data_IF_208822899802
#
_entry.id   IF_208822899802
#
_cell.length_a   1.000
_cell.length_b   1.000
_cell.length_c   1.000
_cell.angle_alpha   90.00
_cell.angle_beta   90.00
_cell.angle_gamma   90.00
#
_symmetry.space_group_name_H-M   'P 1'
#
loop_
_entity.id
_entity.type
_entity.pdbx_description
1 polymer ?
#
# COMPACT_ATOMS: atom_id res chain seq x y z
N UNK A 1 -14.25 2.06 -19.11
CA UNK A 1 -14.30 0.91 -18.85
C UNK A 1 -13.26 0.95 -17.95
N UNK A 2 -13.38 0.70 -16.53
CA UNK A 2 -12.39 0.77 -15.35
C UNK A 2 -11.90 -0.75 -15.16
N UNK A 3 -10.76 -2.01 -15.43
CA UNK A 3 -11.03 -2.89 -14.76
C UNK A 3 -9.61 -2.82 -13.10
N UNK A 4 -9.56 -2.01 -12.76
CA UNK A 4 -8.98 -1.94 -11.22
C UNK A 4 -8.71 -3.36 -10.32
N UNK A 5 -8.66 -3.93 -10.58
CA UNK A 5 -8.85 -5.35 -9.89
C UNK A 5 -7.47 -6.04 -10.61
N UNK A 6 -6.55 -6.48 -9.98
CA UNK A 6 -5.56 -7.69 -9.20
C UNK A 6 -4.50 -7.33 -9.29
N UNK A 7 -4.05 -7.36 -7.61
CA UNK A 7 -3.07 -6.76 -7.10
C UNK A 7 -1.79 -7.84 -6.88
N UNK A 8 -2.15 -8.94 -7.89
CA UNK A 8 -0.87 -10.35 -7.89
C UNK A 8 -1.70 -11.03 -9.14
N UNK A 9 -0.68 -11.82 -9.96
CA UNK A 9 -1.36 -12.13 -11.23
C UNK A 9 -2.15 -13.61 -11.15
N UNK A 10 -1.97 -14.08 -10.02
CA UNK A 10 -2.72 -14.98 -9.26
C UNK A 10 -4.66 -14.82 -8.47
N UNK A 11 -4.59 -13.65 -8.32
CA UNK A 11 -5.66 -13.46 -8.14
C UNK A 11 -5.95 -12.80 -6.26
N UNK A 12 -5.01 -13.14 -5.66
CA UNK A 12 -4.59 -13.12 -4.49
C UNK A 12 -4.65 -11.63 -3.86
N UNK A 13 -5.06 -11.52 -2.89
CA UNK A 13 -5.39 -10.16 -2.26
C UNK A 13 -3.88 -9.76 -1.82
N UNK A 14 -3.37 -8.78 -1.83
CA UNK A 14 -1.93 -8.85 -0.77
C UNK A 14 -2.64 -8.55 0.14
N UNK A 15 -1.66 -8.88 1.07
CA UNK A 15 -1.64 -8.54 2.70
C UNK A 15 -0.79 -7.89 3.59
N UNK A 16 -1.31 -7.66 4.82
CA UNK A 16 0.10 -6.48 5.59
C UNK A 16 1.19 -7.83 5.78
N UNK A 17 2.48 -7.83 4.99
CA UNK A 17 3.54 -8.49 4.73
C UNK A 17 4.42 -8.03 3.96
N UNK A 18 5.95 -8.58 3.68
CA UNK A 18 6.67 -8.77 2.96
C UNK A 18 7.13 -8.52 1.52
N UNK A 19 6.95 -8.34 0.57
CA UNK A 19 6.94 -8.86 -0.39
C UNK A 19 7.94 -8.26 -1.44
N UNK A 20 9.19 -9.22 -2.36
CA UNK A 20 10.19 -8.85 -3.23
C UNK A 20 9.15 -8.46 -4.58
N UNK A 21 9.60 -7.70 -5.57
CA UNK A 21 9.04 -6.41 -5.90
C UNK A 21 9.15 -7.22 -7.62
N UNK A 22 10.29 -8.05 -7.70
CA UNK A 22 10.73 -8.58 -9.03
C UNK A 22 12.08 -7.52 -9.44
N UNK A 23 11.79 -6.50 -8.96
CA UNK A 23 12.88 -5.67 -9.77
C UNK A 23 14.12 -4.99 -8.80
N UNK A 24 14.74 -5.20 -7.80
CA UNK A 24 14.98 -5.44 -6.73
C UNK A 24 15.39 -4.59 -5.52
N UNK A 25 13.91 -4.83 -5.33
CA UNK A 25 13.34 -4.28 -4.20
C UNK A 25 12.44 -4.94 -3.47
N UNK A 26 12.47 -4.52 -2.08
CA UNK A 26 11.40 -5.12 -0.90
C UNK A 26 10.03 -3.97 -0.78
N UNK A 27 9.00 -4.66 -0.78
CA UNK A 27 8.31 -3.95 -0.60
C UNK A 27 7.49 -4.71 0.49
N UNK A 28 7.39 -4.22 1.81
CA UNK A 28 6.70 -3.79 3.36
C UNK A 28 5.63 -3.49 3.35
N UNK A 29 4.19 -4.02 3.19
CA UNK A 29 2.62 -3.58 4.03
C UNK A 29 2.62 -3.81 5.24
N UNK A 30 2.72 -2.57 6.23
CA UNK A 30 1.87 -2.60 7.77
C UNK A 30 0.53 -2.51 7.31
N UNK A 31 -0.02 -3.35 8.32
CA UNK A 31 -1.22 -2.93 9.11
C UNK A 31 -1.50 -1.97 10.16
N UNK A 32 -1.91 -0.32 9.75
CA UNK A 32 -2.14 0.43 10.96
C UNK A 32 -2.56 0.13 12.12
N UNK A 33 -2.39 -0.55 13.27
CA UNK A 33 -3.02 -0.87 14.25
C UNK A 33 -4.25 0.25 15.00
N UNK A 34 -3.64 1.47 15.05
CA UNK A 34 -4.19 2.66 15.54
C UNK A 34 -5.33 2.97 14.51
N UNK A 35 -5.41 2.66 13.43
CA UNK A 35 -6.15 3.29 12.44
C UNK A 35 -6.99 2.14 11.44
N UNK A 36 -7.56 1.34 11.81
CA UNK A 36 -8.33 -0.23 10.95
C UNK A 36 -8.51 0.69 9.57
N UNK A 37 -8.34 0.00 8.53
CA UNK A 37 -8.03 0.47 7.22
C UNK A 37 -7.24 1.01 6.54
N UNK A 38 -6.52 1.60 7.09
CA UNK A 38 -5.03 2.15 6.71
C UNK A 38 -4.02 1.23 6.67
N UNK A 39 -3.48 1.11 5.78
CA UNK A 39 -2.22 0.66 5.29
C UNK A 39 -1.08 1.33 5.04
N UNK A 40 0.44 0.89 5.98
CA UNK A 40 1.41 1.81 5.31
C UNK A 40 2.07 1.11 4.80
N UNK A 41 2.68 1.57 3.37
CA UNK A 41 3.73 0.86 2.56
C UNK A 41 5.15 1.27 2.55
N UNK A 42 6.06 0.49 2.50
CA UNK A 42 7.41 1.34 2.51
C UNK A 42 7.77 0.05 1.16
N UNK A 43 8.89 1.04 0.41
CA UNK A 43 9.41 -0.15 -0.69
C UNK A 43 10.81 0.56 -0.13
N UNK A 44 11.85 -0.51 -0.05
CA UNK A 44 13.45 -0.33 -0.30
C UNK A 44 14.03 -1.23 -1.54
N UNK A 45 14.88 -0.67 -2.02
CA UNK A 45 15.78 -0.75 -3.00
C UNK A 45 17.10 -1.33 -1.95
N UNK A 46 17.73 -2.75 -2.76
CA UNK A 46 18.30 -3.51 -2.41
C UNK A 46 19.32 -3.68 -3.07
N UNK A 47 19.40 -3.14 -4.60
CA UNK A 47 20.32 -3.26 -5.41
C UNK A 47 20.81 -1.85 -5.86
N UNK A 48 20.74 -0.79 -4.88
CA UNK A 48 21.37 0.49 -4.73
C UNK A 48 20.47 1.61 -5.50
N UNK A 49 19.35 1.57 -5.80
CA UNK A 49 18.45 1.75 -6.73
C UNK A 49 17.46 2.81 -5.78
N UNK A 50 18.39 3.92 -5.25
CA UNK A 50 17.81 4.79 -4.09
C UNK A 50 16.69 5.94 -3.99
N UNK A 51 16.03 5.94 -5.72
CA UNK A 51 15.22 6.21 -6.41
C UNK A 51 14.12 5.71 -5.99
N UNK A 52 13.92 4.04 -6.11
CA UNK A 52 13.06 3.36 -5.73
C UNK A 52 12.40 3.31 -4.36
N UNK A 53 13.17 3.69 -3.47
CA UNK A 53 12.88 3.84 -1.95
C UNK A 53 11.39 4.88 -2.05
N UNK A 54 10.65 4.29 -1.39
CA UNK A 54 9.43 5.11 -1.51
C UNK A 54 8.55 4.91 -0.29
N UNK A 55 8.00 5.68 0.46
CA UNK A 55 6.83 5.63 1.83
C UNK A 55 5.39 6.31 1.47
N UNK A 56 4.40 5.57 1.49
CA UNK A 56 3.29 6.12 1.35
C UNK A 56 2.19 5.07 1.85
N UNK A 57 0.91 5.53 2.14
CA UNK A 57 0.05 5.11 3.12
C UNK A 57 -1.07 4.94 1.56
N UNK A 58 -2.10 3.75 1.65
CA UNK A 58 -3.28 3.11 1.01
C UNK A 58 -4.46 2.86 2.24
N UNK A 59 -5.36 2.98 1.29
CA UNK A 59 -6.60 2.20 2.34
C UNK A 59 -6.60 0.67 1.72
N UNK A 60 -6.63 -0.18 2.60
CA UNK A 60 -6.84 -1.70 2.45
C UNK A 60 -7.72 -1.55 1.56
N UNK A 61 -9.45 -0.98 1.61
CA UNK A 61 -10.28 -0.79 0.80
C UNK A 61 -10.03 -0.64 -0.60
N UNK A 62 -9.34 0.10 -1.23
CA UNK A 62 -8.83 1.05 -2.32
C UNK A 62 -7.21 0.79 -2.62
N UNK A 63 -6.93 0.16 -2.95
CA UNK A 63 -5.36 0.58 -3.41
C UNK A 63 -4.10 0.64 -3.84
N UNK A 64 -5.52 0.98 -5.01
CA UNK A 64 -4.85 2.20 -6.23
C UNK A 64 -4.25 3.48 -5.89
N UNK A 65 -5.14 4.61 -4.41
CA UNK A 65 -4.80 5.38 -4.10
C UNK A 65 -3.40 5.32 -3.19
N UNK A 66 -2.62 6.17 -3.43
CA UNK A 66 -1.58 6.67 -2.48
C UNK A 66 -1.77 7.49 -2.15
N UNK A 67 -0.96 7.52 -0.69
CA UNK A 67 -1.28 8.81 -0.04
C UNK A 67 -0.03 9.46 0.81
N UNK A 68 0.50 10.56 0.61
CA UNK A 68 1.70 10.62 1.19
C UNK A 68 2.10 10.62 2.40
N UNK A 69 0.24 11.00 2.83
CA UNK A 69 0.48 11.27 4.63
C UNK A 69 -0.40 10.21 5.24
N UNK A 70 -0.09 10.05 6.43
CA UNK A 70 -1.29 9.04 7.48
C UNK A 70 -2.35 10.23 6.88
N UNK A 71 -3.02 11.30 7.60
CA UNK A 71 -3.84 12.38 7.84
C UNK A 71 -4.66 12.58 6.60
N UNK A 72 -4.11 12.45 5.21
CA UNK A 72 -3.95 12.33 4.08
C UNK A 72 -5.01 11.31 4.04
N UNK A 73 -4.67 10.02 4.00
CA UNK A 73 -5.38 8.50 3.96
C UNK A 73 -6.32 8.51 5.06
N UNK A 74 -6.13 9.57 6.05
CA UNK A 74 -7.47 9.16 6.86
C UNK A 74 -8.75 10.36 6.49
N UNK A 75 -8.33 11.27 6.30
CA UNK A 75 -9.18 12.26 5.60
C UNK A 75 -10.09 11.07 4.36
N UNK A 76 -9.28 10.57 3.43
CA UNK A 76 -9.45 10.17 2.16
C UNK A 76 -10.93 8.84 3.11
N UNK A 77 -10.84 8.27 3.63
CA UNK A 77 -10.99 7.26 4.14
C UNK A 77 -13.01 7.43 4.56
N UNK A 78 -13.42 6.85 3.75
CA UNK A 78 -15.31 6.59 3.78
C UNK A 78 -15.16 6.46 5.22
N UNK A 79 -16.09 7.60 5.82
CA UNK A 79 -16.33 7.36 7.01
C UNK A 79 -18.22 6.99 7.18
N UNK A 80 -17.87 5.38 7.20
CA UNK A 80 -19.67 5.20 7.75
C UNK A 80 -20.17 6.22 8.98
N UNK A 81 -20.64 7.04 8.94
CA UNK A 81 -21.47 7.74 9.39
C UNK A 81 -22.40 6.86 10.03
N UNK A 82 -22.31 6.27 10.77
CA UNK A 82 -23.40 5.37 11.69
C UNK A 82 -23.68 5.41 13.19
#
# INVERSE_FOLDING_TARGET
MNAHKIDDPFGFREHPGVYDTGTGAIKTVEANRGIPGIERVVIRSYCGRTQDNRVFYRLSADRSREFATLAEAFAARPVHLT
#
